data_IF_368357074493
#
_entry.id   IF_368357074493
#
_cell.length_a   1.000
_cell.length_b   1.000
_cell.length_c   1.000
_cell.angle_alpha   90.00
_cell.angle_beta   90.00
_cell.angle_gamma   90.00
#
_symmetry.space_group_name_H-M   'P 1'
#
loop_
_entity.id
_entity.type
_entity.pdbx_description
1 polymer ?
#
# COMPACT_ATOMS: atom_id res chain seq x y z
N UNK A 1 26.90 5.20 -8.30
CA UNK A 1 27.38 5.74 -6.44
C UNK A 1 26.05 6.14 -6.14
N UNK A 2 25.03 4.58 -6.02
CA UNK A 2 23.53 4.83 -5.55
C UNK A 2 23.60 5.34 -4.36
N UNK A 3 23.43 6.70 -3.20
CA UNK A 3 22.97 7.06 -2.18
C UNK A 3 22.09 6.21 -1.84
N UNK A 4 22.36 5.60 -0.56
CA UNK A 4 21.38 5.21 -0.02
C UNK A 4 20.69 6.01 1.10
N UNK A 5 19.73 5.98 0.62
CA UNK A 5 18.83 7.29 1.35
C UNK A 5 18.40 6.55 3.28
N UNK A 6 19.35 6.62 3.99
CA UNK A 6 19.22 6.35 5.60
C UNK A 6 17.71 6.88 5.90
N UNK A 7 16.92 7.78 5.50
CA UNK A 7 15.91 8.25 6.37
C UNK A 7 14.49 7.76 5.73
N UNK A 8 14.50 6.61 4.64
CA UNK A 8 13.06 6.18 3.95
C UNK A 8 12.15 5.86 4.72
N UNK A 9 12.27 6.34 5.89
CA UNK A 9 10.91 5.64 7.19
C UNK A 9 10.45 6.41 7.97
N UNK A 10 11.17 7.66 8.11
CA UNK A 10 10.78 8.68 9.40
C UNK A 10 9.60 9.16 9.06
N UNK A 11 8.60 8.83 9.78
CA UNK A 11 7.02 9.26 9.73
C UNK A 11 7.29 10.60 10.42
N UNK A 12 7.00 11.78 9.06
CA UNK A 12 7.10 13.09 9.70
C UNK A 12 5.26 13.74 10.00
N UNK A 13 4.81 12.72 10.07
CA UNK A 13 3.47 12.91 10.64
C UNK A 13 2.04 11.42 10.76
N UNK A 14 1.60 11.47 11.84
CA UNK A 14 0.71 10.79 12.60
C UNK A 14 -0.28 10.94 13.28
N UNK A 15 -1.79 10.65 13.69
CA UNK A 15 -2.16 10.88 14.43
C UNK A 15 -1.93 10.57 16.17
N UNK A 16 -1.57 11.18 16.91
CA UNK A 16 -1.24 11.28 17.82
C UNK A 16 -2.33 12.05 19.09
N UNK A 17 -2.06 12.05 20.31
CA UNK A 17 -2.72 12.05 21.35
C UNK A 17 -2.40 13.39 21.53
N UNK A 18 -2.20 14.42 20.83
CA UNK A 18 -1.68 15.84 20.76
C UNK A 18 -2.93 16.42 21.06
N UNK A 19 -3.36 17.24 21.92
CA UNK A 19 -4.05 18.28 21.89
C UNK A 19 -4.55 19.20 20.24
N UNK A 20 -3.63 19.48 19.82
CA UNK A 20 -3.76 19.88 18.29
C UNK A 20 -3.63 18.53 17.38
N UNK A 21 -4.84 18.43 16.51
CA UNK A 21 -4.92 17.49 15.69
C UNK A 21 -3.90 17.57 14.58
N UNK A 22 -3.79 16.48 14.33
CA UNK A 22 -2.38 16.77 13.05
C UNK A 22 -3.33 16.85 11.99
N UNK A 23 -2.61 17.50 11.05
CA UNK A 23 -2.98 18.29 9.54
C UNK A 23 -3.15 16.98 8.66
N UNK A 24 -4.83 16.64 8.62
CA UNK A 24 -4.92 15.57 7.26
C UNK A 24 -4.93 16.33 5.88
N UNK A 25 -3.91 15.13 5.43
CA UNK A 25 -3.50 15.58 3.81
C UNK A 25 -4.74 14.94 3.06
N UNK A 26 -6.01 15.60 2.50
CA UNK A 26 -6.45 15.56 1.49
C UNK A 26 -6.71 15.82 0.25
N UNK A 27 -6.69 14.30 -0.78
CA UNK A 27 -6.38 14.62 -2.24
C UNK A 27 -7.71 13.90 -2.84
N UNK A 28 -8.45 15.15 -3.99
CA UNK A 28 -10.24 14.67 -4.66
C UNK A 28 -9.90 13.87 -5.95
N UNK A 29 -10.12 12.69 -6.05
CA UNK A 29 -9.66 12.04 -7.29
C UNK A 29 -11.09 11.63 -8.16
N UNK A 30 -10.97 11.78 -9.85
CA UNK A 30 -12.29 11.43 -10.19
C UNK A 30 -11.95 9.95 -10.08
N UNK A 31 -13.92 9.79 -9.89
CA UNK A 31 -13.42 7.68 -9.78
C UNK A 31 -14.82 7.69 -11.29
N UNK A 32 -14.23 6.45 -11.87
CA UNK A 32 -15.09 5.70 -12.80
C UNK A 32 -14.91 4.16 -12.61
N UNK A 33 -16.60 3.65 -13.39
CA UNK A 33 -16.88 2.69 -13.24
C UNK A 33 -15.38 1.80 -13.64
N UNK A 34 -15.44 0.66 -12.50
CA UNK A 34 -14.19 -0.45 -13.02
C UNK A 34 -12.76 0.12 -12.36
N UNK A 35 -12.81 1.20 -12.16
CA UNK A 35 -11.40 1.57 -11.17
C UNK A 35 -11.15 0.77 -10.15
N UNK A 36 -10.46 0.53 -9.25
CA UNK A 36 -9.37 0.20 -8.58
C UNK A 36 -8.70 0.31 -7.40
N UNK A 37 -9.05 0.40 -6.18
CA UNK A 37 -7.80 1.41 -5.15
C UNK A 37 -7.01 0.39 -4.15
N UNK A 38 -6.12 0.72 -3.85
CA UNK A 38 -5.07 -0.44 -3.32
C UNK A 38 -4.67 0.46 -2.14
N UNK A 39 -5.03 0.33 -0.75
CA UNK A 39 -4.61 1.07 0.59
C UNK A 39 -3.54 0.04 1.22
N UNK A 40 -2.29 -0.23 1.25
CA UNK A 40 -1.49 -1.22 2.11
C UNK A 40 -0.86 0.08 3.32
N UNK A 41 0.43 -0.56 3.86
CA UNK A 41 0.87 -0.60 5.10
C UNK A 41 2.35 -0.20 4.50
N UNK A 42 3.21 0.33 4.52
CA UNK A 42 4.77 0.32 4.53
C UNK A 42 5.38 -1.26 4.11
N UNK A 43 5.17 -1.62 5.50
CA UNK A 43 5.49 -3.12 5.38
C UNK A 43 5.16 -4.19 4.33
N UNK A 44 3.84 -3.66 3.39
CA UNK A 44 3.51 -4.30 2.14
C UNK A 44 4.48 -3.77 0.69
N UNK A 45 4.51 -2.59 0.93
CA UNK A 45 5.16 -1.56 -0.53
C UNK A 45 6.46 -1.82 -0.22
N UNK A 46 7.11 -2.27 0.84
CA UNK A 46 8.88 -2.56 0.62
C UNK A 46 9.00 -4.33 0.73
N UNK A 47 7.97 -4.91 0.20
CA UNK A 47 8.20 -6.42 -0.36
C UNK A 47 7.57 -6.42 -1.68
N UNK A 48 7.09 -5.35 -2.51
CA UNK A 48 6.69 -5.76 -3.71
C UNK A 48 7.04 -5.03 -4.69
N UNK A 49 7.54 -4.57 -5.63
CA UNK A 49 7.36 -3.26 -6.86
C UNK A 49 6.69 -3.27 -7.58
N UNK A 50 6.45 -2.37 -7.83
CA UNK A 50 4.80 -2.00 -8.68
C UNK A 50 4.25 -2.82 -9.81
N UNK A 51 5.69 -3.14 -10.88
CA UNK A 51 5.03 -4.30 -11.69
C UNK A 51 4.38 -5.86 -11.06
N UNK A 52 4.96 -5.85 -9.96
CA UNK A 52 4.76 -7.05 -9.60
C UNK A 52 2.94 -6.89 -8.43
N UNK A 53 2.92 -5.93 -8.47
CA UNK A 53 1.49 -5.59 -7.69
C UNK A 53 0.52 -4.95 -8.95
N UNK A 54 0.82 -4.58 -9.96
CA UNK A 54 -0.14 -4.17 -11.09
C UNK A 54 -0.62 -5.88 -11.91
N UNK A 55 0.50 -7.02 -11.63
CA UNK A 55 0.20 -8.42 -12.50
C UNK A 55 -0.74 -8.82 -11.30
N UNK A 56 -0.95 -8.73 -10.01
CA UNK A 56 -2.12 -9.28 -9.30
C UNK A 56 -3.15 -8.68 -9.43
N UNK A 57 -3.51 -7.35 -10.42
CA UNK A 57 -4.55 -6.91 -10.13
C UNK A 57 -5.39 -7.32 -12.11
N UNK A 58 -4.67 -7.60 -12.78
CA UNK A 58 -4.61 -7.81 -14.16
C UNK A 58 -5.94 -8.54 -14.42
N UNK A 59 -6.49 -9.54 -13.63
CA UNK A 59 -7.63 -10.38 -13.73
C UNK A 59 -8.52 -9.13 -13.56
N UNK A 60 -8.47 -8.25 -13.10
CA UNK A 60 -9.77 -6.99 -12.68
C UNK A 60 -10.62 -7.57 -11.43
N UNK A 61 -10.79 -8.97 -10.76
CA UNK A 61 -11.44 -9.25 -9.74
C UNK A 61 -10.62 -9.06 -8.76
N UNK A 62 -11.58 -8.74 -7.38
CA UNK A 62 -10.22 -8.30 -6.08
C UNK A 62 -10.06 -9.07 -5.66
N UNK A 63 -10.77 -9.96 -5.77
CA UNK A 63 -10.64 -11.31 -4.46
C UNK A 63 -9.68 -12.70 -5.32
N UNK A 64 -9.62 -12.82 -6.55
CA UNK A 64 -8.29 -12.88 -7.21
C UNK A 64 -7.48 -12.03 -6.96
N UNK A 65 -6.93 -10.88 -6.81
CA UNK A 65 -5.77 -10.02 -6.88
C UNK A 65 -4.99 -9.75 -4.99
N UNK A 66 -6.36 -10.22 -4.45
CA UNK A 66 -6.05 -10.07 -2.54
C UNK A 66 -5.21 -11.52 -2.88
N UNK A 67 -5.89 -12.76 -3.15
CA UNK A 67 -5.60 -14.22 -2.85
C UNK A 67 -3.99 -14.57 -3.48
N UNK A 68 -3.74 -13.69 -4.73
CA UNK A 68 -2.62 -13.67 -5.37
C UNK A 68 -1.48 -13.11 -4.64
N UNK A 69 -1.67 -11.56 -3.89
CA UNK A 69 -1.17 -10.29 -3.10
C UNK A 69 -0.96 -11.66 -1.95
N UNK A 70 -1.75 -12.20 -1.03
CA UNK A 70 -1.12 -13.13 0.15
C UNK A 70 -0.59 -14.06 -0.53
N UNK A 71 -0.66 -14.87 -1.45
CA UNK A 71 0.30 -16.24 -1.65
C UNK A 71 1.89 -15.92 -2.59
N UNK A 72 2.28 -14.46 -2.92
CA UNK A 72 3.14 -13.86 -2.93
C UNK A 72 3.83 -13.36 -1.71
N UNK A 73 3.11 -12.99 -0.78
CA UNK A 73 3.23 -12.76 0.83
C UNK A 73 4.33 -13.79 1.33
N UNK A 74 3.66 -15.11 1.46
CA UNK A 74 3.61 -16.04 1.95
C UNK A 74 5.53 -16.57 1.79
N UNK A 75 6.08 -16.28 0.65
CA UNK A 75 6.91 -16.64 0.22
C UNK A 75 8.23 -15.48 0.23
N UNK A 76 7.32 -14.04 0.88
CA UNK A 76 8.80 -12.97 1.10
C UNK A 76 9.13 -12.98 2.36
N UNK A 77 9.85 -12.69 3.17
CA UNK A 77 10.39 -12.41 4.17
C UNK A 77 9.62 -11.59 5.63
N UNK A 78 8.90 -11.24 4.90
CA UNK A 78 7.92 -10.62 5.82
C UNK A 78 8.67 -9.50 7.22
N UNK A 79 9.62 -8.69 6.73
CA UNK A 79 9.55 -8.18 7.59
C UNK A 79 9.32 -6.93 8.94
N UNK A 80 7.91 -6.39 8.57
CA UNK A 80 6.88 -5.51 8.80
C UNK A 80 5.69 -6.31 9.48
N UNK A 81 4.60 -5.55 10.21
CA UNK A 81 3.13 -5.93 9.47
C UNK A 81 2.83 -5.55 8.53
N UNK A 82 1.81 -6.44 8.19
CA UNK A 82 1.22 -6.48 6.64
C UNK A 82 -0.24 -5.97 6.53
N UNK A 83 -0.64 -5.53 6.35
CA UNK A 83 -1.90 -4.87 6.06
C UNK A 83 -2.32 -4.12 4.64
N UNK A 84 -3.34 -4.80 4.45
CA UNK A 84 -4.25 -3.96 3.07
C UNK A 84 -5.43 -4.32 3.09
N UNK A 85 -6.10 -3.10 1.82
CA UNK A 85 -7.25 -2.94 1.44
C UNK A 85 -7.58 -2.93 -0.11
N UNK A 86 -8.33 -3.50 -0.19
CA UNK A 86 -8.67 -3.52 -2.15
C UNK A 86 -10.12 -2.94 -2.45
N UNK A 87 -10.56 -2.01 -3.03
CA UNK A 87 -11.97 -1.50 -3.33
C UNK A 87 -11.82 -1.51 -4.65
N UNK A 88 -12.85 -1.86 -4.97
CA UNK A 88 -13.64 -1.67 -6.56
C UNK A 88 -14.81 -1.05 -6.84
N UNK A 89 -14.72 0.15 -7.54
CA UNK A 89 -16.23 0.82 -7.87
C UNK A 89 -17.21 0.28 -8.65
#
# INVERSE_FOLDING_TARGET
YDQVNENTNILTSAITSSINPDEVQTKKVKINEGDIFFLCTDGLWKEFDIEELEECFLTGNIETAANEIIQKLKVKKQKDNVSFIILKI
#
